data_IF_241610365828
#
_entry.id   IF_241610365828
#
_cell.length_a   1.000
_cell.length_b   1.000
_cell.length_c   1.000
_cell.angle_alpha   90.00
_cell.angle_beta   90.00
_cell.angle_gamma   90.00
#
_symmetry.space_group_name_H-M   'P 1'
#
loop_
_entity.id
_entity.type
_entity.pdbx_description
1 polymer ?
#
# COMPACT_ATOMS: atom_id res chain seq x y z
N UNK A 1 -16.28 -4.08 -2.00
CA UNK A 1 -15.46 -3.31 -0.61
C UNK A 1 -14.26 -4.57 -0.11
N UNK A 2 -13.08 -4.23 -0.07
CA UNK A 2 -12.48 -5.15 0.70
C UNK A 2 -11.39 -4.47 2.04
N UNK A 3 -11.17 -5.25 3.07
CA UNK A 3 -10.81 -4.33 4.41
C UNK A 3 -10.07 -5.66 4.88
N UNK A 4 -8.45 -5.30 4.73
CA UNK A 4 -7.46 -6.50 5.62
C UNK A 4 -7.39 -5.62 7.18
N UNK A 5 -7.35 -6.67 7.56
CA UNK A 5 -7.31 -6.77 9.24
C UNK A 5 -6.08 -7.06 9.84
N UNK A 6 -4.80 -6.47 9.88
CA UNK A 6 -3.56 -6.46 10.15
C UNK A 6 -3.36 -7.49 11.29
N UNK A 7 -4.44 -7.06 12.55
CA UNK A 7 -4.48 -7.70 13.66
C UNK A 7 -3.40 -6.53 14.97
N UNK A 8 -3.92 -5.27 14.77
CA UNK A 8 -3.11 -4.54 15.65
C UNK A 8 -4.04 -3.87 16.17
N UNK A 9 -3.52 -4.29 18.12
CA UNK A 9 -4.48 -4.31 18.76
C UNK A 9 -5.03 -2.32 19.68
N UNK A 10 -5.98 -2.00 19.46
CA UNK A 10 -6.54 -0.59 19.58
C UNK A 10 -6.57 0.29 18.53
N UNK A 11 -6.34 -0.56 17.41
CA UNK A 11 -6.32 0.61 15.96
C UNK A 11 -6.65 -0.10 14.87
N UNK A 12 -7.00 -1.50 15.06
CA UNK A 12 -7.56 -1.85 13.61
C UNK A 12 -9.25 -1.87 13.84
N UNK A 13 -9.21 -2.31 15.14
CA UNK A 13 -11.26 -2.79 15.36
C UNK A 13 -11.71 -1.35 15.08
N UNK A 14 -11.57 -0.28 15.44
CA UNK A 14 -11.96 1.16 14.71
C UNK A 14 -12.10 1.35 13.32
N UNK A 15 -10.68 1.16 12.48
CA UNK A 15 -10.87 1.01 11.16
C UNK A 15 -12.23 0.22 10.32
N UNK A 16 -11.67 -1.13 11.11
CA UNK A 16 -12.62 -1.94 10.30
C UNK A 16 -14.44 -1.69 10.56
N UNK A 17 -14.59 -1.52 11.53
CA UNK A 17 -15.71 -1.05 12.19
C UNK A 17 -16.58 0.13 11.33
N UNK A 18 -15.86 0.91 10.74
CA UNK A 18 -16.05 2.53 10.10
C UNK A 18 -15.93 1.67 8.58
N UNK A 19 -15.29 0.96 8.34
CA UNK A 19 -15.38 0.40 6.77
C UNK A 19 -16.41 0.17 6.97
N UNK A 20 -16.98 -1.00 7.67
CA UNK A 20 -18.57 -1.75 7.74
C UNK A 20 -19.38 -1.09 7.33
N UNK A 21 -19.62 -0.06 8.28
CA UNK A 21 -20.51 1.17 8.71
C UNK A 21 -20.91 1.46 7.10
N UNK A 22 -19.49 2.37 6.40
CA UNK A 22 -19.84 2.85 5.53
C UNK A 22 -20.52 2.10 4.03
N UNK A 23 -19.24 0.79 3.94
CA UNK A 23 -19.80 0.01 3.33
C UNK A 23 -21.36 -0.08 2.99
N UNK A 24 -21.99 -0.50 4.30
CA UNK A 24 -23.71 -0.35 4.37
C UNK A 24 -24.52 0.79 4.10
N UNK A 25 -24.09 2.25 4.90
CA UNK A 25 -24.32 3.16 4.32
C UNK A 25 -24.62 3.40 2.87
N UNK A 26 -23.69 2.98 1.85
CA UNK A 26 -23.07 3.33 0.32
C UNK A 26 -24.05 1.69 -0.42
N UNK A 27 -24.77 0.69 0.37
CA UNK A 27 -25.03 -0.44 -0.34
C UNK A 27 -24.36 -1.42 -1.05
N UNK A 28 -22.59 -1.12 -0.16
CA UNK A 28 -21.89 -2.03 -1.03
C UNK A 28 -21.48 -3.33 -0.73
N UNK A 29 -21.29 -4.64 -0.56
CA UNK A 29 -21.04 -5.67 -0.31
C UNK A 29 -19.38 -5.14 0.57
N UNK A 30 -19.41 -5.87 1.78
CA UNK A 30 -17.47 -6.12 2.62
C UNK A 30 -17.61 -7.47 2.54
N UNK A 31 -16.15 -7.76 2.11
CA UNK A 31 -15.40 -8.79 2.42
C UNK A 31 -14.05 -8.43 3.80
N UNK A 32 -14.35 -9.12 4.50
CA UNK A 32 -12.88 -9.13 5.39
C UNK A 32 -12.10 -9.95 5.22
N UNK A 33 -10.67 -9.95 5.53
CA UNK A 33 -9.36 -11.00 5.98
C UNK A 33 -8.53 -10.43 6.89
N UNK A 34 -8.23 -11.55 7.29
CA UNK A 34 -6.91 -10.99 8.77
C UNK A 34 -5.98 -11.38 8.46
N UNK A 35 -4.93 -10.98 9.00
CA UNK A 35 -3.73 -11.53 8.75
C UNK A 35 -3.62 -12.42 9.57
N UNK A 36 -4.27 -13.19 10.61
CA UNK A 36 -4.40 -14.32 11.43
C UNK A 36 -4.78 -15.66 10.39
N UNK A 37 -5.71 -15.37 9.58
CA UNK A 37 -5.94 -15.93 9.05
C UNK A 37 -5.04 -16.51 7.58
N UNK A 38 -4.43 -15.33 7.12
CA UNK A 38 -4.00 -15.78 5.57
C UNK A 38 -2.39 -16.44 6.06
N UNK A 39 -2.12 -15.42 7.19
CA UNK A 39 -0.24 -15.66 7.52
C UNK A 39 -0.05 -16.74 9.15
N UNK A 40 -0.98 -17.53 9.84
CA UNK A 40 -1.04 -17.42 11.52
C UNK A 40 -0.54 -16.67 12.24
N UNK A 41 -0.86 -15.14 12.08
CA UNK A 41 0.33 -14.29 13.04
C UNK A 41 -0.76 -13.00 12.77
N UNK A 42 -0.88 -12.14 13.71
CA UNK A 42 -1.36 -10.82 13.45
C UNK A 42 0.19 -10.20 13.55
N UNK A 43 0.02 -9.10 13.02
CA UNK A 43 0.91 -7.77 12.80
C UNK A 43 1.41 -7.70 14.45
N UNK A 44 1.25 -7.22 15.33
CA UNK A 44 1.34 -7.31 16.91
C UNK A 44 2.50 -8.16 16.98
N UNK A 45 2.02 -9.29 16.95
CA UNK A 45 3.06 -11.07 17.05
C UNK A 45 4.03 -11.15 15.91
N UNK A 46 4.23 -10.31 14.69
CA UNK A 46 5.17 -10.19 13.74
C UNK A 46 6.31 -9.05 13.97
N UNK A 47 5.69 -8.36 14.59
CA UNK A 47 6.45 -6.91 15.28
C UNK A 47 7.67 -7.68 16.96
N UNK A 48 6.42 -8.02 17.76
CA UNK A 48 7.53 -8.90 18.88
C UNK A 48 8.83 -9.74 18.33
N UNK A 49 8.49 -10.24 16.68
CA UNK A 49 9.12 -11.27 16.44
C UNK A 49 10.44 -10.31 15.72
N UNK A 50 10.04 -9.68 14.98
CA UNK A 50 10.96 -8.64 14.30
C UNK A 50 12.05 -7.89 15.14
N UNK A 51 11.62 -7.73 16.59
CA UNK A 51 12.24 -7.12 17.88
C UNK A 51 13.16 -7.84 18.40
N UNK A 52 12.59 -8.80 18.67
CA UNK A 52 13.21 -10.51 19.19
C UNK A 52 14.71 -11.19 17.67
N UNK A 53 14.30 -10.42 17.30
CA UNK A 53 15.17 -11.12 15.81
C UNK A 53 16.41 -10.53 15.27
N UNK A 54 16.33 -9.00 16.29
CA UNK A 54 17.33 -7.79 15.69
C UNK A 54 17.07 -7.81 14.17
N UNK A 55 15.92 -7.62 13.65
CA UNK A 55 16.01 -7.20 12.28
C UNK A 55 15.86 -5.63 11.68
N UNK A 56 17.02 -5.11 11.18
CA UNK A 56 17.04 -3.99 10.68
C UNK A 56 15.49 -3.52 10.21
N UNK A 57 14.62 -4.30 9.58
CA UNK A 57 13.38 -3.70 8.62
C UNK A 57 12.15 -3.09 9.53
N UNK A 58 11.70 -2.47 9.02
CA UNK A 58 10.89 -1.96 10.44
C UNK A 58 9.27 -2.10 9.99
N UNK A 59 7.95 -2.68 10.93
CA UNK A 59 6.97 -3.54 10.93
C UNK A 59 6.48 -3.10 9.49
N UNK A 60 6.43 -2.07 9.03
CA UNK A 60 5.69 -1.24 8.26
C UNK A 60 6.55 -1.92 6.70
N UNK A 61 8.22 -2.21 6.62
CA UNK A 61 8.33 -3.21 5.76
C UNK A 61 7.69 -4.32 5.32
N UNK A 62 6.98 -5.09 6.56
CA UNK A 62 6.33 -6.44 6.89
C UNK A 62 4.81 -6.53 5.63
N UNK A 63 4.66 -5.68 7.17
CA UNK A 63 2.66 -4.93 6.65
C UNK A 63 2.33 -4.58 5.26
N UNK A 64 3.65 -3.72 4.91
CA UNK A 64 2.93 -3.50 3.66
C UNK A 64 3.12 -4.50 2.27
N UNK A 65 4.03 -5.64 2.57
CA UNK A 65 4.30 -6.60 1.37
C UNK A 65 2.97 -7.54 1.89
N UNK A 66 2.48 -8.19 3.29
CA UNK A 66 1.60 -8.61 3.65
C UNK A 66 -0.15 -8.19 3.28
N UNK A 67 0.04 -6.64 3.32
CA UNK A 67 -1.39 -6.37 2.87
C UNK A 67 -1.24 -6.22 1.47
N UNK A 68 -0.59 -6.03 0.64
CA UNK A 68 -0.65 -6.27 -0.97
C UNK A 68 -0.65 -7.48 -1.46
N UNK A 69 -0.31 -8.52 -1.08
CA UNK A 69 -0.87 -10.10 -0.97
C UNK A 69 -2.27 -10.64 -0.63
N UNK A 70 -2.19 -10.11 0.56
CA UNK A 70 -3.82 -10.53 1.12
C UNK A 70 -5.08 -9.89 0.15
N UNK A 71 -4.48 -8.28 -0.21
CA UNK A 71 -5.51 -7.56 -1.57
C UNK A 71 -5.84 -8.75 -2.89
N UNK A 72 -4.29 -8.62 -3.14
CA UNK A 72 -4.45 -9.75 -4.64
C UNK A 72 -5.18 -10.95 -4.67
N UNK A 73 -5.18 -11.73 -2.81
CA UNK A 73 -5.75 -13.04 -2.80
C UNK A 73 -7.16 -12.95 -2.61
N UNK A 74 -7.70 -12.01 -2.03
CA UNK A 74 -9.00 -11.72 -1.85
C UNK A 74 -9.80 -11.63 -2.96
N UNK A 75 -8.64 -10.51 -3.89
CA UNK A 75 -9.65 -9.74 -5.16
C UNK A 75 -9.71 -10.68 -6.30
N UNK A 76 -9.25 -11.42 -6.14
CA UNK A 76 -8.98 -12.74 -6.91
C UNK A 76 -10.04 -13.99 -6.58
N UNK A 77 -10.42 -14.42 -5.46
CA UNK A 77 -11.05 -15.29 -4.86
C UNK A 77 -12.33 -14.49 -4.99
N UNK A 78 -12.70 -13.04 -5.02
CA UNK A 78 -14.55 -12.84 -5.25
C UNK A 78 -14.38 -12.23 -6.68
N UNK A 79 -13.72 -12.80 -7.51
CA UNK A 79 -14.06 -12.21 -9.06
C UNK A 79 -13.41 -10.98 -9.35
N UNK A 80 -12.65 -10.24 -8.92
CA UNK A 80 -12.50 -8.76 -9.28
C UNK A 80 -11.71 -8.72 -10.08
N UNK A 81 -11.91 -7.73 -11.45
CA UNK A 81 -10.78 -7.27 -12.66
C UNK A 81 -9.73 -6.01 -11.88
N UNK A 82 -10.10 -5.83 -10.88
CA UNK A 82 -9.38 -3.91 -10.41
C UNK A 82 -9.18 -4.19 -8.87
N UNK A 83 -8.31 -3.70 -8.57
CA UNK A 83 -7.94 -2.90 -7.28
C UNK A 83 -8.01 -1.32 -7.15
N UNK A 84 -9.09 -1.10 -6.59
CA UNK A 84 -8.76 0.63 -6.55
C UNK A 84 -8.64 1.32 -5.36
N UNK A 85 -7.40 1.82 -4.92
CA UNK A 85 -6.94 2.10 -3.95
C UNK A 85 -6.50 3.48 -4.31
N UNK A 86 -6.64 4.55 -2.66
CA UNK A 86 -7.15 5.80 -2.19
C UNK A 86 -6.19 6.37 -2.12
N UNK A 87 -4.77 6.19 -3.06
CA UNK A 87 -3.64 6.85 -2.94
C UNK A 87 -3.70 8.05 -3.26
N UNK A 88 -3.63 9.30 -3.08
CA UNK A 88 -3.71 10.65 -3.27
C UNK A 88 -2.72 11.50 -3.86
N UNK A 89 -2.44 12.55 -4.31
CA UNK A 89 -1.75 13.10 -5.44
C UNK A 89 -0.21 13.16 -4.10
N UNK A 90 -0.38 13.52 -2.82
CA UNK A 90 0.70 13.29 -1.74
C UNK A 90 1.27 12.02 -1.95
N UNK A 91 0.37 11.17 -1.78
CA UNK A 91 0.99 9.71 -1.41
C UNK A 91 2.30 9.29 -2.68
N UNK A 92 1.26 9.30 -3.71
CA UNK A 92 2.64 9.60 -5.35
C UNK A 92 3.88 10.37 -5.22
N UNK A 93 3.74 11.41 -4.81
CA UNK A 93 4.91 12.29 -4.71
C UNK A 93 5.89 11.49 -3.67
N UNK A 94 5.04 11.49 -2.79
CA UNK A 94 5.97 11.31 -1.39
C UNK A 94 6.78 10.12 -1.89
N UNK A 95 5.71 9.08 -2.63
CA UNK A 95 6.97 7.67 -3.43
C UNK A 95 7.66 7.83 -4.16
N UNK A 96 7.54 9.15 -5.31
CA UNK A 96 8.20 9.52 -6.28
C UNK A 96 9.42 9.91 -5.29
N UNK A 97 9.37 10.94 -4.50
CA UNK A 97 10.51 11.48 -3.84
C UNK A 97 11.68 10.18 -2.90
N UNK A 98 11.19 9.09 -2.52
CA UNK A 98 11.21 8.07 -1.58
C UNK A 98 12.47 7.71 -2.29
N UNK A 99 11.78 6.95 -3.80
CA UNK A 99 12.37 6.51 -5.06
C UNK A 99 13.66 6.71 -5.05
N UNK A 100 13.63 8.27 -5.61
CA UNK A 100 14.51 9.03 -5.72
C UNK A 100 16.03 9.10 -4.90
N UNK A 101 15.46 9.01 -3.83
CA UNK A 101 16.00 9.32 -2.18
C UNK A 101 16.80 7.93 -2.14
N UNK A 102 16.24 6.54 -1.84
CA UNK A 102 17.21 5.49 -1.73
C UNK A 102 17.49 5.00 -3.11
N UNK A 103 17.52 5.71 -4.54
CA UNK A 103 18.55 5.38 -5.39
C UNK A 103 18.16 4.19 -6.42
N UNK A 104 16.29 4.45 -6.36
CA UNK A 104 16.06 3.33 -7.05
C UNK A 104 15.26 3.79 -7.85
N UNK A 105 15.73 3.82 -9.19
CA UNK A 105 14.75 5.36 -10.18
C UNK A 105 13.63 4.08 -11.07
N UNK A 106 14.36 2.65 -11.14
CA UNK A 106 13.79 1.41 -11.97
C UNK A 106 12.53 1.77 -11.23
N UNK A 107 12.56 1.24 -9.67
CA UNK A 107 10.66 1.62 -9.13
C UNK A 107 9.86 2.73 -9.33
N UNK A 108 10.01 4.04 -10.00
CA UNK A 108 9.59 5.03 -10.65
C UNK A 108 8.57 4.47 -11.48
N UNK A 109 9.29 3.95 -12.17
CA UNK A 109 8.17 3.26 -14.04
C UNK A 109 7.48 2.50 -13.34
N UNK A 110 7.30 1.61 -11.89
CA UNK A 110 6.66 0.32 -11.75
C UNK A 110 5.58 1.53 -10.67
N UNK A 111 5.57 2.54 -10.15
CA UNK A 111 5.11 3.03 -9.51
C UNK A 111 3.60 3.95 -9.84
N UNK A 112 2.89 3.98 -10.59
CA UNK A 112 1.92 4.70 -11.89
C UNK A 112 0.31 4.41 -11.12
N UNK A 113 -0.28 5.65 -11.74
CA UNK A 113 -1.86 5.69 -11.63
C UNK A 113 -2.51 4.66 -11.80
N UNK A 114 -2.26 3.92 -13.31
CA UNK A 114 -2.42 2.55 -14.06
C UNK A 114 -1.35 1.79 -13.89
N UNK A 115 -2.05 -0.02 -13.72
CA UNK A 115 -1.20 -0.80 -13.89
C UNK A 115 -2.02 -1.46 -15.13
N UNK A 116 -1.66 -1.13 -16.33
CA UNK A 116 -2.48 -1.65 -17.40
C UNK A 116 -1.54 -3.44 -18.00
N UNK A 117 -0.76 -3.56 -17.12
CA UNK A 117 0.13 -4.90 -17.47
C UNK A 117 -0.92 -5.84 -16.71
N UNK A 118 -1.81 -6.66 -18.05
CA UNK A 118 -2.85 -8.19 -16.82
C UNK A 118 -1.67 -9.08 -16.97
N UNK A 119 -1.58 -9.56 -15.73
CA UNK A 119 -0.01 -10.58 -16.05
C UNK A 119 -1.82 -11.49 -14.74
N UNK A 120 -1.67 -13.07 -15.15
CA UNK A 120 -1.84 -14.10 -14.95
C UNK A 120 -2.31 -14.24 -13.34
N UNK A 121 -2.79 -14.28 -12.24
CA UNK A 121 -2.76 -14.43 -11.46
C UNK A 121 -2.49 -12.99 -10.30
N UNK A 122 -2.14 -11.44 -11.07
CA UNK A 122 -2.34 -10.56 -10.40
C UNK A 122 -3.57 -9.54 -10.90
N UNK A 123 -4.46 -9.09 -10.12
CA UNK A 123 -5.32 -7.94 -10.03
C UNK A 123 -4.89 -7.07 -10.52
N UNK A 124 -5.15 -6.06 -11.57
CA UNK A 124 -3.81 -4.94 -11.88
C UNK A 124 -4.85 -3.64 -10.76
N UNK A 125 -4.41 -2.80 -10.37
CA UNK A 125 -4.56 -1.95 -9.50
C UNK A 125 -4.91 -0.39 -9.89
N UNK A 126 -5.67 0.66 -9.62
CA UNK A 126 -6.14 2.01 -10.33
C UNK A 126 -5.75 2.77 -8.73
N UNK A 127 -5.14 4.22 -9.45
CA UNK A 127 -5.43 5.04 -8.19
C UNK A 127 -6.57 6.30 -8.31
N UNK A 128 -7.93 6.38 -8.55
CA UNK A 128 -8.61 7.26 -8.93
C UNK A 128 -8.73 8.84 -7.73
N UNK A 129 -7.57 9.21 -7.09
CA UNK A 129 -7.70 9.81 -6.31
C UNK A 129 -6.09 10.81 -6.58
N UNK A 130 -5.41 9.87 -7.53
CA UNK A 130 -3.85 10.26 -7.55
C UNK A 130 -4.06 11.76 -7.85
N UNK A 131 -4.60 12.57 -8.57
CA UNK A 131 -4.35 13.74 -8.84
C UNK A 131 -5.33 14.89 -7.93
N UNK A 132 -5.34 14.39 -6.50
CA UNK A 132 -6.34 15.01 -5.99
C UNK A 132 -5.67 15.38 -4.38
N UNK A 133 -5.53 16.58 -3.75
CA UNK A 133 -4.64 16.45 -2.78
C UNK A 133 -5.05 16.00 -1.70
N UNK A 134 -4.12 15.38 -0.47
CA UNK A 134 -4.70 15.13 0.54
C UNK A 134 -5.56 15.66 1.77
N UNK A 135 -5.53 17.20 1.25
CA UNK A 135 -6.17 18.15 1.94
C UNK A 135 -7.81 18.56 1.69
N UNK A 136 -7.43 17.94 0.31
CA UNK A 136 -9.15 18.12 -0.65
C UNK A 136 -9.77 17.08 -0.52
N UNK A 137 -9.29 15.69 -0.21
CA UNK A 137 -9.87 14.36 -0.13
C UNK A 137 -10.57 14.26 1.06
N UNK A 138 -9.15 15.10 2.56
CA UNK A 138 -10.42 15.60 3.83
C UNK A 138 -10.95 16.38 3.57
N UNK A 139 -11.21 17.21 3.39
CA UNK A 139 -11.87 18.39 3.17
C UNK A 139 -13.31 17.79 3.00
N UNK A 140 -13.31 17.17 1.62
CA UNK A 140 -14.42 16.29 1.22
C UNK A 140 -15.33 15.45 1.81
N UNK A 141 -14.62 14.43 2.93
CA UNK A 141 -14.85 13.73 3.77
C UNK A 141 -15.54 14.36 4.90
N UNK A 142 -14.87 15.74 5.44
CA UNK A 142 -15.39 16.45 6.54
C UNK A 142 -17.05 17.01 6.14
N UNK A 143 -16.99 17.43 4.71
CA UNK A 143 -18.18 18.36 4.11
C UNK A 143 -19.41 17.33 3.86
N UNK A 144 -19.14 16.20 3.71
CA UNK A 144 -19.89 14.36 3.64
C UNK A 144 -20.23 13.96 4.99
N UNK A 145 -19.61 14.91 6.34
CA UNK A 145 -19.87 13.72 7.27
C UNK A 145 -19.41 12.28 7.10
N UNK A 146 -18.06 12.15 6.02
CA UNK A 146 -17.65 10.65 5.94
C UNK A 146 -16.93 9.96 7.48
N UNK A 147 -17.41 9.30 8.36
CA UNK A 147 -16.07 9.12 9.28
C UNK A 147 -15.23 7.88 8.93
N UNK A 148 -14.00 8.81 8.99
CA UNK A 148 -12.99 8.02 8.57
C UNK A 148 -11.88 7.72 10.25
N UNK A 149 -11.01 7.11 10.55
CA UNK A 149 -9.94 6.81 11.32
C UNK A 149 -9.25 7.98 11.86
N UNK A 150 -9.41 8.50 12.73
CA UNK A 150 -8.30 9.46 12.96
C UNK A 150 -6.96 9.21 13.70
N UNK A 151 -6.85 8.24 14.72
CA UNK A 151 -5.92 7.51 14.77
C UNK A 151 -5.01 6.52 14.51
N UNK A 152 -3.46 7.34 14.46
CA UNK A 152 -2.36 7.55 13.66
C UNK A 152 -2.17 5.57 13.74
N UNK A 153 -1.58 4.81 13.18
CA UNK A 153 -1.05 3.40 13.16
C UNK A 153 0.10 3.70 14.44
N UNK A 154 0.44 3.34 15.25
CA UNK A 154 1.17 2.52 16.19
C UNK A 154 2.83 2.56 15.80
N UNK A 155 2.91 2.42 14.82
CA UNK A 155 4.15 1.83 13.92
C UNK A 155 4.79 2.71 12.74
N UNK A 156 3.57 3.96 12.61
CA UNK A 156 3.95 5.11 11.61
C UNK A 156 5.11 5.59 12.30
N UNK A 157 5.31 6.18 12.90
CA UNK A 157 6.00 7.46 13.69
C UNK A 157 7.76 7.16 12.93
N UNK A 158 8.01 5.92 12.67
CA UNK A 158 9.74 6.07 12.14
C UNK A 158 10.04 6.00 10.48
N UNK A 159 8.82 6.41 9.89
CA UNK A 159 9.05 7.18 8.47
C UNK A 159 9.44 7.75 8.28
N UNK A 160 10.91 7.75 6.97
CA UNK A 160 11.45 8.95 6.17
C UNK A 160 9.86 9.68 5.50
N UNK A 161 9.39 8.53 5.39
CA UNK A 161 7.78 9.54 4.42
C UNK A 161 7.21 10.25 5.07
N UNK A 162 7.25 10.54 6.44
CA UNK A 162 6.52 11.70 7.13
C UNK A 162 7.59 12.68 6.85
N UNK A 163 8.84 12.98 6.88
CA UNK A 163 10.11 14.00 6.83
C UNK A 163 9.39 14.67 5.16
N UNK A 164 9.80 13.53 4.55
CA UNK A 164 9.23 13.79 2.75
C UNK A 164 7.51 14.51 3.30
N UNK A 165 6.76 13.94 3.63
CA UNK A 165 5.40 14.95 3.45
C UNK A 165 5.74 16.40 4.09
N UNK A 166 6.08 16.49 5.22
CA UNK A 166 6.36 17.78 6.00
C UNK A 166 6.83 19.10 4.72
N UNK A 167 8.32 18.48 4.52
CA UNK A 167 9.24 19.06 3.25
C UNK A 167 8.14 19.31 2.36
N UNK A 168 7.25 18.37 1.44
CA UNK A 168 6.29 18.85 0.38
C UNK A 168 5.07 19.78 1.07
N UNK A 169 4.73 19.51 2.30
CA UNK A 169 3.52 20.46 2.74
C UNK A 169 4.23 22.30 2.80
N UNK A 170 5.13 22.15 3.49
CA UNK A 170 5.98 23.61 3.51
C UNK A 170 6.00 23.92 2.40
N UNK A 171 6.77 23.30 1.39
CA UNK A 171 6.93 24.06 -0.09
C UNK A 171 5.58 24.75 -0.74
N UNK A 172 4.54 23.54 -0.83
CA UNK A 172 3.42 23.64 -1.34
C UNK A 172 2.76 25.00 -0.72
N UNK A 173 2.82 25.27 0.80
CA UNK A 173 2.27 26.64 1.31
C UNK A 173 2.90 27.90 1.06
N UNK A 174 4.43 27.48 0.43
CA UNK A 174 5.14 28.73 -0.23
C UNK A 174 5.36 28.71 -1.55
N UNK A 175 4.94 27.80 -2.20
CA UNK A 175 5.01 27.99 -3.64
C UNK A 175 3.88 26.93 -4.51
N UNK A 176 2.51 27.42 -4.57
CA UNK A 176 1.04 26.65 -4.30
C UNK A 176 2.03 25.76 -6.09
N UNK A 177 1.04 25.05 -6.47
CA UNK A 177 1.44 24.26 -7.14
C UNK A 177 2.56 23.27 -7.86
N UNK A 178 3.30 23.36 -6.75
CA UNK A 178 4.72 22.59 -6.56
C UNK A 178 4.40 20.88 -6.82
N UNK A 179 3.43 20.77 -5.75
CA UNK A 179 3.07 19.11 -5.85
C UNK A 179 2.41 18.66 -7.17
N UNK A 180 1.86 19.18 -7.74
CA UNK A 180 1.51 19.33 -8.99
C UNK A 180 2.37 18.87 -9.90
N UNK A 181 3.19 19.94 -9.87
CA UNK A 181 4.73 20.01 -11.16
C UNK A 181 5.27 19.03 -10.56
N UNK A 182 5.15 18.45 -9.58
CA UNK A 182 6.43 17.09 -9.07
C UNK A 182 5.71 15.98 -9.15
N UNK A 183 4.38 15.79 -9.41
CA UNK A 183 4.19 14.93 -9.96
C UNK A 183 3.90 14.84 -11.88
N UNK A 184 3.47 16.10 -12.42
CA UNK A 184 3.63 16.31 -13.67
C UNK A 184 5.47 15.71 -14.51
N UNK A 185 6.29 15.38 -13.37
CA UNK A 185 7.60 15.35 -13.41
C UNK A 185 7.62 14.05 -13.38
N UNK A 186 7.27 13.66 -12.17
CA UNK A 186 7.17 11.94 -12.11
C UNK A 186 6.43 11.17 -13.53
N UNK A 187 5.18 11.58 -13.95
CA UNK A 187 4.43 11.08 -15.14
C UNK A 187 5.12 10.99 -16.68
N UNK A 188 6.62 12.39 -16.55
CA UNK A 188 7.08 12.63 -17.71
C UNK A 188 8.14 11.81 -17.82
N UNK A 189 8.83 10.99 -16.58
CA UNK A 189 9.74 10.38 -16.21
C UNK A 189 9.41 8.99 -16.36
N UNK A 190 8.11 8.58 -15.98
CA UNK A 190 7.85 7.07 -16.34
C UNK A 190 7.54 6.78 -17.69
N UNK A 191 6.99 8.18 -18.05
CA UNK A 191 6.82 7.48 -19.99
C UNK A 191 8.28 7.40 -20.41
N UNK A 192 9.17 8.48 -20.01
CA UNK A 192 10.48 8.28 -20.74
C UNK A 192 11.04 6.69 -20.44
N UNK A 193 10.74 6.24 -19.23
CA UNK A 193 11.49 5.15 -18.93
C UNK A 193 11.06 3.85 -18.90
N UNK A 194 9.48 3.80 -19.65
CA UNK A 194 9.09 3.01 -20.22
C UNK A 194 9.48 1.82 -20.59
N UNK A 195 10.27 2.31 -22.15
CA UNK A 195 11.27 1.21 -22.32
C UNK A 195 12.55 0.53 -21.62
N UNK A 196 12.89 1.12 -20.33
CA UNK A 196 13.51 0.55 -19.60
C UNK A 196 13.31 -0.24 -18.97
N UNK A 197 12.29 -0.55 -18.32
CA UNK A 197 11.58 -1.73 -18.16
C UNK A 197 12.44 -2.85 -18.10
N UNK A 198 12.37 -3.86 -17.04
CA UNK A 198 13.20 -5.08 -17.30
C UNK A 198 12.10 -5.93 -17.54
N UNK A 199 12.30 -6.90 -18.66
CA UNK A 199 11.30 -8.12 -18.44
C UNK A 199 10.95 -9.00 -17.14
N UNK A 200 9.93 -9.23 -17.05
CA UNK A 200 9.89 -9.75 -15.86
C UNK A 200 8.93 -11.25 -16.21
N UNK A 201 9.66 -12.10 -16.18
CA UNK A 201 9.26 -13.23 -16.02
C UNK A 201 8.61 -13.63 -14.63
N UNK A 202 7.32 -14.34 -14.68
CA UNK A 202 6.79 -14.60 -13.76
C UNK A 202 6.35 -15.86 -13.68
N UNK A 203 6.68 -16.45 -12.06
CA UNK A 203 6.67 -17.68 -11.60
C UNK A 203 5.57 -17.99 -10.83
N UNK A 204 5.38 -19.14 -9.97
CA UNK A 204 4.38 -19.42 -8.80
C UNK A 204 5.26 -19.51 -7.93
N UNK A 205 5.43 -19.01 -6.71
CA UNK A 205 5.58 -19.24 -5.36
C UNK A 205 6.23 -20.73 -4.92
N UNK A 206 7.23 -21.26 -4.66
CA UNK A 206 7.09 -22.75 -4.08
C UNK A 206 6.56 -23.03 -2.58
N UNK A 207 5.88 -22.15 -2.34
CA UNK A 207 5.35 -22.16 -0.97
C UNK A 207 4.21 -21.84 -1.10
N UNK A 208 3.59 -20.84 -1.25
CA UNK A 208 1.94 -20.35 -1.22
C UNK A 208 1.65 -20.49 -2.27
N UNK A 209 2.27 -21.07 -3.50
CA UNK A 209 1.54 -21.03 -4.74
C UNK A 209 1.23 -19.35 -5.66
N UNK A 210 1.10 -18.28 -4.94
CA UNK A 210 1.26 -16.91 -5.32
C UNK A 210 1.94 -16.75 -6.64
N UNK A 211 1.66 -15.48 -7.45
CA UNK A 211 2.34 -15.20 -8.13
C UNK A 211 3.58 -14.35 -8.03
N UNK A 212 4.98 -14.87 -8.26
CA UNK A 212 6.18 -13.44 -7.82
C UNK A 212 7.40 -13.96 -8.92
N UNK A 213 8.77 -13.09 -8.91
CA UNK A 213 9.70 -13.01 -9.32
C UNK A 213 10.48 -14.13 -9.25
N UNK A 214 10.92 -14.43 -8.25
CA UNK A 214 11.53 -15.41 -7.61
C UNK A 214 11.07 -16.32 -6.93
N UNK A 215 12.04 -17.82 -7.19
CA UNK A 215 11.33 -18.90 -6.22
C UNK A 215 10.70 -18.60 -5.26
N UNK A 216 10.97 -17.95 -4.08
CA UNK A 216 9.70 -17.84 -3.41
C UNK A 216 9.81 -16.17 -3.38
N UNK A 217 7.82 -15.95 -2.93
CA UNK A 217 7.88 -14.18 -3.11
C UNK A 217 8.20 -13.80 -1.62
N UNK A 218 7.89 -12.25 -1.89
CA UNK A 218 8.58 -11.66 -0.56
C UNK A 218 8.05 -11.74 0.82
N UNK A 219 6.60 -11.90 0.21
CA UNK A 219 6.18 -12.18 1.76
C UNK A 219 6.35 -13.77 2.61
N UNK A 220 6.55 -14.76 1.88
CA UNK A 220 7.14 -15.81 2.63
C UNK A 220 8.43 -15.82 2.99
N UNK A 221 9.38 -14.79 2.44
CA UNK A 221 10.87 -14.38 2.40
C UNK A 221 10.75 -14.02 3.60
N UNK A 222 9.91 -12.73 3.81
CA UNK A 222 9.79 -12.26 5.27
C UNK A 222 9.11 -13.32 6.52
N UNK A 223 8.44 -13.77 5.72
CA UNK A 223 7.90 -14.55 7.16
C UNK A 223 8.79 -15.80 7.47
N UNK A 224 9.52 -16.78 6.83
CA UNK A 224 10.57 -17.32 6.79
C UNK A 224 11.89 -16.73 7.98
N UNK A 225 12.54 -15.47 7.38
CA UNK A 225 12.86 -15.11 8.41
C UNK A 225 12.43 -14.62 9.56
N UNK A 226 11.63 -14.74 10.18
CA UNK A 226 11.40 -14.83 11.38
C UNK A 226 10.73 -16.35 12.43
N UNK A 227 11.18 -17.27 11.60
CA UNK A 227 11.22 -18.61 11.75
C UNK A 227 9.49 -18.78 11.43
N UNK A 228 8.70 -17.89 11.15
CA UNK A 228 7.12 -18.38 10.90
C UNK A 228 6.87 -18.85 10.10
N UNK A 229 6.37 -20.29 9.79
CA UNK A 229 6.33 -21.39 9.04
C UNK A 229 4.77 -21.37 8.65
N UNK A 230 4.37 -21.86 7.74
CA UNK A 230 2.81 -21.82 6.96
C UNK A 230 2.78 -23.30 7.27
#
# INVERSE_FOLDING_TARGET
AITIDEGIEGYREEAVKIASENCRILGVEHYTISFKDLYGYTLDEIVKKIRDSGSNLTPCSYCGVLRRKALNILARKIGATKIAVAHNLDDEIQTFILNIMHGDPIRITRAGPVFEEEREGLIPRVKPLCEILEKEVTLYAYLKGIKFQENPCPYAGEALRNDVRNMLNRLEEKHPGTKYTIFRSAEKIREKMRESKPEINLRTCKICGEVTVGEICRACKLLQNLSIQK
#
